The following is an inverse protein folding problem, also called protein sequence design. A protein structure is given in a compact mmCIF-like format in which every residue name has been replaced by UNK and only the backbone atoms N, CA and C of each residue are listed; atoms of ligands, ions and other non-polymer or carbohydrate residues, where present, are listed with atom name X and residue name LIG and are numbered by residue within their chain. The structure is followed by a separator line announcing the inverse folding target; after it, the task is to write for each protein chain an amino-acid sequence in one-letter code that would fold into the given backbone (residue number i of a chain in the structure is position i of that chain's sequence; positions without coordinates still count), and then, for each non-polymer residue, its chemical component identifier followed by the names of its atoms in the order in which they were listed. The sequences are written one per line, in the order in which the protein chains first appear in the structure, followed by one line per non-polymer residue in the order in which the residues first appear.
data_IF_720510027212
#
_entry.id   IF_720510027212
#
_cell.length_a   1.000
_cell.length_b   1.000
_cell.length_c   1.000
_cell.angle_alpha   90.00
_cell.angle_beta   90.00
_cell.angle_gamma   90.00
#
_symmetry.space_group_name_H-M   'P 1'
#
loop_
_entity.id
_entity.type
_entity.pdbx_description
1 polymer ?
#
# COMPACT_ATOMS: atom_id res chain seq x y z
N UNK A 1 41.93 5.65 -0.23
CA UNK A 1 41.04 4.29 0.35
C UNK A 1 39.41 4.78 0.00
N UNK A 2 38.75 4.02 -0.75
CA UNK A 2 37.51 4.41 -0.97
C UNK A 2 36.53 4.43 0.15
N UNK A 3 37.12 5.45 1.46
CA UNK A 3 36.09 4.86 2.64
C UNK A 3 34.50 4.42 2.49
N UNK A 4 33.93 3.37 2.99
CA UNK A 4 32.79 2.80 2.82
C UNK A 4 31.81 3.36 3.31
N UNK A 5 30.68 3.78 2.86
CA UNK A 5 29.63 5.05 3.62
C UNK A 5 28.60 3.82 3.47
N UNK A 6 27.74 3.81 4.81
CA UNK A 6 26.38 3.10 5.38
C UNK A 6 25.44 4.35 4.90
N UNK A 7 24.19 3.78 4.69
CA UNK A 7 23.26 4.31 4.42
C UNK A 7 22.22 4.47 6.35
N UNK A 8 22.14 5.56 6.09
CA UNK A 8 21.48 6.13 7.50
C UNK A 8 19.61 6.93 6.86
N UNK A 9 19.08 6.39 6.38
CA UNK A 9 17.59 6.84 6.22
C UNK A 9 16.64 6.90 7.41
N UNK A 10 15.89 8.36 7.00
CA UNK A 10 15.01 8.55 7.73
C UNK A 10 14.11 9.81 7.11
N UNK A 11 12.96 10.35 7.39
CA UNK A 11 11.85 11.17 7.37
C UNK A 11 12.02 12.80 8.32
N UNK A 12 11.47 13.82 7.60
CA UNK A 12 10.86 14.59 8.30
C UNK A 12 9.33 14.86 8.20
N UNK A 13 8.88 13.95 9.29
CA UNK A 13 7.24 14.08 9.53
C UNK A 13 6.88 15.39 9.27
N UNK A 14 5.18 16.03 9.04
CA UNK A 14 4.99 16.90 8.72
C UNK A 14 3.58 16.81 9.22
N UNK A 15 3.03 16.76 10.57
CA UNK A 15 1.47 16.79 10.67
C UNK A 15 1.09 17.81 10.19
N UNK A 16 0.10 17.90 9.18
CA UNK A 16 -0.84 19.15 8.68
C UNK A 16 -1.83 19.36 9.82
N UNK A 17 -2.07 21.04 9.97
CA UNK A 17 -3.40 21.96 10.73
C UNK A 17 -4.87 21.05 9.82
N UNK A 18 -5.45 20.36 10.74
CA UNK A 18 -7.16 19.19 10.11
C UNK A 18 -7.32 20.32 8.77
N UNK A 19 -7.49 19.52 8.39
CA UNK A 19 -7.74 19.97 6.70
C UNK A 19 -6.91 20.96 5.33
N UNK A 20 -5.89 21.02 6.04
CA UNK A 20 -5.25 22.07 4.90
C UNK A 20 -4.09 20.72 3.92
N UNK A 21 -3.56 21.06 3.12
CA UNK A 21 -3.07 20.30 1.90
C UNK A 21 -2.33 21.26 1.23
N UNK A 22 -0.84 20.41 1.42
CA UNK A 22 0.22 21.76 0.36
C UNK A 22 -0.16 21.96 -0.29
N UNK A 23 0.02 23.19 -1.30
CA UNK A 23 -0.05 23.53 -2.85
C UNK A 23 0.43 22.67 -3.51
N UNK A 24 1.35 21.84 -3.14
CA UNK A 24 2.58 21.42 -4.12
C UNK A 24 2.96 20.47 -3.59
N UNK A 25 3.46 19.19 -3.90
CA UNK A 25 4.47 18.28 -3.26
C UNK A 25 5.84 18.18 -3.45
N UNK A 26 6.20 19.02 -4.66
CA UNK A 26 7.49 18.97 -4.95
C UNK A 26 8.20 20.79 -5.10
N UNK A 27 9.69 20.74 -4.82
CA UNK A 27 10.27 21.96 -4.04
C UNK A 27 10.86 21.73 -5.79
N UNK A 28 11.23 23.33 -5.81
CA UNK A 28 12.35 23.07 -6.72
C UNK A 28 13.71 23.37 -6.20
N UNK A 29 14.70 22.92 -7.61
CA UNK A 29 16.16 22.92 -6.53
C UNK A 29 16.54 23.67 -5.76
N UNK A 30 16.36 25.15 -5.75
CA UNK A 30 17.12 25.87 -4.84
C UNK A 30 16.09 26.00 -3.29
N UNK A 31 14.85 25.66 -3.67
CA UNK A 31 14.02 25.33 -2.30
C UNK A 31 14.12 23.99 -1.85
N UNK A 32 15.23 23.10 -2.38
CA UNK A 32 15.29 22.04 -1.55
C UNK A 32 16.56 22.12 -1.53
N UNK A 33 17.48 22.46 -1.61
CA UNK A 33 18.97 22.96 -1.53
C UNK A 33 18.83 24.45 0.13
N UNK A 34 17.71 24.98 -0.14
CA UNK A 34 17.61 25.26 0.87
C UNK A 34 17.34 25.14 2.23
N UNK A 35 16.03 23.92 2.04
CA UNK A 35 15.56 23.52 3.07
C UNK A 35 16.75 22.15 3.81
N UNK A 36 17.24 21.88 2.69
CA UNK A 36 18.30 20.73 2.96
C UNK A 36 19.56 21.61 4.20
N UNK A 37 19.63 22.37 3.50
CA UNK A 37 20.78 23.56 4.66
C UNK A 37 20.21 23.74 6.45
N UNK A 38 18.75 24.14 6.48
CA UNK A 38 18.21 24.36 7.38
C UNK A 38 17.85 22.83 8.40
N UNK A 39 17.32 21.66 7.64
CA UNK A 39 17.27 20.30 7.94
C UNK A 39 18.90 20.11 8.39
N UNK A 40 20.05 19.93 7.53
CA UNK A 40 21.55 19.87 8.00
C UNK A 40 21.68 21.09 9.37
N UNK A 41 21.69 22.02 9.25
CA UNK A 41 22.05 22.77 11.13
C UNK A 41 20.66 22.37 11.89
N UNK A 42 19.52 21.79 12.26
CA UNK A 42 18.74 20.84 12.78
C UNK A 42 19.97 20.04 13.36
N UNK A 43 19.58 19.01 12.36
CA UNK A 43 20.31 17.67 12.99
C UNK A 43 22.18 17.95 13.37
N UNK A 44 22.50 18.74 13.31
CA UNK A 44 24.08 19.03 13.79
C UNK A 44 23.37 19.32 14.85
N UNK A 45 22.43 20.38 16.08
CA UNK A 45 21.85 20.40 16.91
C UNK A 45 21.63 19.40 17.62
N UNK A 46 20.79 18.38 17.15
CA UNK A 46 20.07 16.54 17.17
C UNK A 46 21.24 15.90 17.40
N UNK A 47 22.27 15.92 16.69
CA UNK A 47 23.30 14.50 16.12
C UNK A 47 24.44 15.34 16.53
N UNK A 48 25.20 15.53 17.66
CA UNK A 48 27.01 15.83 17.42
C UNK A 48 27.53 15.09 16.96
N UNK A 49 28.82 15.34 15.88
CA UNK A 49 29.31 14.67 15.13
C UNK A 49 28.65 14.07 13.59
N UNK A 50 27.62 14.51 13.52
CA UNK A 50 27.12 14.27 12.24
C UNK A 50 27.57 14.68 11.13
N UNK A 51 28.59 16.14 11.24
CA UNK A 51 29.43 16.52 10.32
C UNK A 51 30.28 15.44 9.34
N UNK A 52 30.85 14.76 10.20
CA UNK A 52 31.40 13.42 9.23
C UNK A 52 30.51 13.00 7.93
N UNK A 53 29.36 12.96 8.25
CA UNK A 53 28.38 12.25 7.52
C UNK A 53 28.10 13.08 5.67
N UNK A 54 27.44 12.42 4.74
CA UNK A 54 26.91 13.47 3.99
C UNK A 54 25.54 13.40 4.17
N UNK A 55 24.91 14.42 3.75
CA UNK A 55 23.49 14.08 3.56
C UNK A 55 23.29 14.65 2.99
N UNK A 56 21.83 13.81 2.66
CA UNK A 56 21.17 13.76 1.18
C UNK A 56 19.39 14.19 1.89
N UNK A 57 18.47 15.05 0.81
CA UNK A 57 17.83 15.04 0.89
C UNK A 57 16.68 15.35 -0.48
N UNK A 58 15.31 14.32 -0.59
CA UNK A 58 14.50 14.48 -1.17
C UNK A 58 13.80 15.83 -1.25
N UNK A 59 13.42 16.65 -2.32
CA UNK A 59 12.75 18.15 -2.04
C UNK A 59 11.64 17.63 -2.13
N UNK A 60 10.71 16.41 -1.81
CA UNK A 60 9.02 16.07 -2.22
C UNK A 60 8.86 15.38 -0.85
N UNK A 61 7.12 15.86 -1.07
CA UNK A 61 6.81 15.22 0.05
C UNK A 61 5.56 13.84 -0.17
N UNK A 62 5.89 13.27 0.46
CA UNK A 62 5.22 11.68 0.13
C UNK A 62 4.40 11.20 1.35
N UNK A 63 3.21 10.23 1.14
CA UNK A 63 2.88 9.82 1.68
C UNK A 63 3.58 8.84 2.71
N UNK A 64 3.13 7.99 3.84
CA UNK A 64 4.15 6.77 3.97
C UNK A 64 3.55 5.46 3.61
N UNK A 65 2.86 5.36 2.59
CA UNK A 65 2.49 4.27 1.61
C UNK A 65 3.43 4.03 0.72
N UNK A 66 4.04 5.38 0.15
CA UNK A 66 4.92 5.71 -1.21
C UNK A 66 6.41 5.49 -0.48
N UNK A 67 6.75 5.59 0.78
CA UNK A 67 7.61 5.26 1.55
C UNK A 67 8.12 3.90 2.10
N UNK A 68 7.21 3.26 1.89
CA UNK A 68 6.93 2.08 2.88
C UNK A 68 6.53 1.29 1.81
N UNK A 69 7.36 0.84 0.65
CA UNK A 69 7.45 0.05 -0.50
C UNK A 69 8.19 -1.21 -0.22
N UNK A 70 7.73 -2.59 -0.52
CA UNK A 70 9.05 -3.12 -0.39
C UNK A 70 10.49 -2.85 -1.39
N UNK A 71 11.69 -2.69 -0.59
CA UNK A 71 12.81 -2.20 -1.30
C UNK A 71 13.24 -1.09 -1.29
N UNK A 72 11.86 -0.34 -0.25
CA UNK A 72 12.32 1.25 -0.10
C UNK A 72 12.29 2.10 -1.33
N UNK A 73 11.88 1.83 -2.34
CA UNK A 73 12.07 3.00 -3.86
C UNK A 73 12.43 4.25 -3.72
N UNK A 74 11.92 4.54 -2.71
CA UNK A 74 12.04 6.33 -2.61
C UNK A 74 13.49 6.10 -1.94
N UNK A 75 13.84 5.87 -0.76
CA UNK A 75 15.31 5.43 0.13
C UNK A 75 16.33 5.17 -1.05
N UNK A 76 15.97 3.88 -1.40
CA UNK A 76 16.67 3.47 -2.35
C UNK A 76 17.64 4.34 -3.86
N UNK A 77 16.32 5.13 -4.12
CA UNK A 77 17.28 6.29 -5.38
C UNK A 77 17.78 7.31 -4.39
N UNK A 78 17.24 7.82 -3.93
CA UNK A 78 17.84 8.74 -2.65
C UNK A 78 19.47 8.38 -2.38
N UNK A 79 19.86 7.04 -2.09
CA UNK A 79 21.11 6.32 -1.87
C UNK A 79 21.97 6.33 -2.99
N UNK A 80 21.14 6.02 -4.11
CA UNK A 80 21.77 6.24 -5.68
C UNK A 80 22.10 7.34 -6.29
N UNK A 81 21.51 8.05 -5.80
CA UNK A 81 21.99 9.79 -6.27
C UNK A 81 22.80 10.44 -5.60
N UNK A 82 22.44 10.17 -4.07
CA UNK A 82 23.69 11.09 -3.34
C UNK A 82 24.95 10.62 -2.95
N UNK A 83 25.34 8.66 -3.72
CA UNK A 83 26.25 8.39 -3.78
C UNK A 83 27.05 8.57 -5.21
N UNK A 84 26.62 9.48 -5.80
CA UNK A 84 27.20 9.59 -7.42
C UNK A 84 27.60 10.96 -7.16
N UNK A 85 27.42 12.06 -6.50
CA UNK A 85 27.82 13.22 -6.03
C UNK A 85 28.72 13.33 -5.91
N UNK A 86 29.40 14.19 -6.60
CA UNK A 86 31.41 14.28 -5.78
C UNK A 86 31.09 15.01 -4.70
N UNK A 87 32.58 14.88 -3.76
CA UNK A 87 32.86 15.68 -2.57
C UNK A 87 33.13 16.76 -2.41
N UNK A 88 33.77 17.19 -3.59
CA UNK A 88 34.42 18.26 -4.11
C UNK A 88 33.36 19.71 -4.16
N UNK A 89 32.38 19.05 -5.05
CA UNK A 89 30.93 19.69 -5.27
C UNK A 89 30.07 20.30 -4.26
N UNK A 90 30.25 19.91 -2.89
CA UNK A 90 29.05 20.85 -1.81
C UNK A 90 29.80 20.87 -1.01
N UNK A 91 30.03 21.93 -0.40
CA UNK A 91 30.08 22.25 0.81
C UNK A 91 29.52 22.13 1.90
N UNK A 92 30.25 21.25 2.74
CA UNK A 92 29.67 20.21 3.56
C UNK A 92 28.60 19.04 3.73
N UNK A 93 29.15 18.27 2.65
CA UNK A 93 28.21 17.56 2.30
C UNK A 93 27.09 16.90 1.82
N UNK A 94 26.17 18.65 2.20
CA UNK A 94 24.78 18.70 2.15
C UNK A 94 24.10 18.79 0.70
N UNK A 95 23.62 17.35 -0.10
CA UNK A 95 22.85 17.53 -1.28
C UNK A 95 21.39 17.53 -1.37
N UNK A 96 20.87 18.25 -1.91
CA UNK A 96 19.25 18.27 -2.45
C UNK A 96 19.23 17.51 -3.78
N UNK A 97 17.92 16.70 -3.80
CA UNK A 97 17.19 16.94 -5.11
C UNK A 97 15.88 17.38 -4.96
N UNK A 98 15.82 18.41 -5.90
CA UNK A 98 14.29 18.67 -6.46
C UNK A 98 14.36 19.38 -7.30
N UNK A 99 13.05 19.65 -8.10
CA UNK A 99 12.74 19.62 -9.64
C UNK A 99 13.41 20.69 -10.38
N UNK A 100 13.95 20.18 -11.37
CA UNK A 100 14.78 21.29 -12.66
C UNK A 100 13.68 21.01 -13.65
N UNK A 101 13.34 22.17 -14.44
CA UNK A 101 12.32 22.55 -15.44
C UNK A 101 10.73 21.48 -14.88
N UNK A 102 10.26 21.31 -13.48
CA UNK A 102 9.28 20.91 -13.48
C UNK A 102 9.55 19.33 -13.26
N UNK A 103 10.89 18.75 -13.61
CA UNK A 103 10.72 17.56 -13.37
C UNK A 103 11.65 17.15 -12.08
N UNK A 104 11.28 15.80 -11.37
CA UNK A 104 12.70 15.03 -10.34
C UNK A 104 13.60 14.31 -11.10
N UNK A 105 14.50 14.24 -10.53
CA UNK A 105 16.11 13.57 -11.01
C UNK A 105 15.16 12.22 -11.30
N UNK A 106 14.77 11.62 -10.85
CA UNK A 106 14.27 9.82 -10.83
C UNK A 106 12.94 9.64 -10.63
N UNK A 107 11.77 9.13 -11.31
CA UNK A 107 10.46 8.76 -11.11
C UNK A 107 10.24 8.15 -9.57
N UNK A 108 11.09 7.50 -9.03
CA UNK A 108 10.38 7.03 -7.43
C UNK A 108 10.72 8.60 -6.47
N UNK A 109 11.26 9.24 -6.88
CA UNK A 109 11.24 10.50 -6.27
C UNK A 109 10.05 11.48 -6.74
N UNK A 110 8.96 11.45 -7.53
CA UNK A 110 7.98 12.04 -8.06
C UNK A 110 6.55 11.23 -7.24
N UNK A 111 5.77 12.18 -6.22
CA UNK A 111 4.59 11.88 -5.18
C UNK A 111 4.39 11.66 -6.01
N UNK A 112 3.35 10.66 -6.04
CA UNK A 112 1.75 10.12 -6.25
C UNK A 112 0.82 10.70 -5.82
N UNK A 113 0.43 11.62 -6.63
CA UNK A 113 -1.02 12.54 -6.48
C UNK A 113 -2.51 12.18 -5.72
N UNK A 114 -2.27 10.83 -6.12
CA UNK A 114 -3.43 9.88 -5.35
C UNK A 114 -3.47 9.81 -3.78
N UNK A 115 -2.75 9.74 -3.76
CA UNK A 115 -1.90 9.73 -1.77
C UNK A 115 -1.90 11.31 -1.22
N UNK A 116 -2.42 12.06 -1.95
CA UNK A 116 -2.00 13.60 -1.79
C UNK A 116 -2.52 14.20 -0.68
N UNK A 117 -4.01 13.70 0.23
CA UNK A 117 -5.12 13.20 0.72
C UNK A 117 -4.95 13.02 2.14
N UNK A 118 -2.99 12.73 2.65
CA UNK A 118 -3.06 12.29 3.99
C UNK A 118 -2.86 13.81 4.79
N UNK A 119 -3.18 13.22 6.59
CA UNK A 119 -3.24 14.24 7.59
C UNK A 119 -1.26 14.66 7.73
N UNK A 120 -0.91 13.41 7.45
CA UNK A 120 0.97 13.89 7.73
C UNK A 120 1.36 13.76 6.03
N UNK A 121 2.83 14.55 5.77
CA UNK A 121 3.60 14.47 4.92
C UNK A 121 4.67 13.98 5.20
N UNK A 122 5.59 13.43 4.41
CA UNK A 122 6.91 13.00 5.01
C UNK A 122 8.68 13.47 3.78
N UNK A 123 8.77 14.28 4.05
CA UNK A 123 10.07 14.59 3.11
C UNK A 123 11.51 13.22 3.49
N UNK A 124 11.81 12.38 2.75
CA UNK A 124 13.15 12.00 2.89
C UNK A 124 14.37 12.06 2.59
N UNK A 125 14.80 11.95 3.68
CA UNK A 125 16.48 11.85 3.81
C UNK A 125 17.15 10.82 4.30
N UNK A 126 18.45 11.32 4.13
CA UNK A 126 19.45 10.45 4.37
C UNK A 126 20.39 10.64 5.14
N UNK A 127 21.79 9.55 5.89
CA UNK A 127 22.67 10.37 6.27
C UNK A 127 23.62 8.77 5.38
N UNK A 128 25.22 9.47 4.91
CA UNK A 128 25.98 8.31 4.12
C UNK A 128 26.74 8.96 5.32
N UNK A 129 27.59 7.59 6.09
CA UNK A 129 27.96 7.58 7.56
C UNK A 129 29.38 7.00 6.91
N UNK A 130 30.42 7.55 7.35
CA UNK A 130 32.20 6.26 7.66
C UNK A 130 31.50 5.18 8.40
N UNK A 131 31.92 4.27 7.69
CA UNK A 131 31.61 2.69 8.22
C UNK A 131 31.98 2.43 10.23
N UNK A 132 33.26 2.91 10.24
CA UNK A 132 33.40 2.97 11.39
C UNK A 132 32.98 4.03 12.52
N UNK A 133 32.03 4.89 12.38
CA UNK A 133 31.24 5.70 12.69
C UNK A 133 29.30 5.05 13.11
N UNK A 134 28.95 4.14 12.24
CA UNK A 134 27.31 4.18 11.79
C UNK A 134 26.68 3.34 13.21
N UNK A 135 27.23 2.67 13.42
CA UNK A 135 26.87 2.11 14.87
C UNK A 135 26.24 3.23 15.80
N UNK A 136 27.45 3.89 16.82
CA UNK A 136 27.48 5.11 17.15
C UNK A 136 26.39 6.09 16.87
N UNK A 137 26.13 6.36 15.73
CA UNK A 137 25.76 7.61 15.06
C UNK A 137 23.70 7.07 15.27
N UNK A 138 23.90 6.00 14.52
CA UNK A 138 22.59 5.00 14.37
C UNK A 138 21.91 4.83 15.41
N UNK A 139 22.31 4.65 16.65
CA UNK A 139 22.21 4.48 17.56
C UNK A 139 21.83 5.75 18.53
N UNK A 140 22.66 7.11 18.31
CA UNK A 140 21.97 8.23 18.75
C UNK A 140 21.06 9.02 17.88
N UNK A 141 20.87 8.73 16.45
CA UNK A 141 19.61 8.78 15.69
C UNK A 141 18.45 8.16 16.83
N UNK A 142 18.08 6.91 16.80
CA UNK A 142 17.34 5.99 17.69
C UNK A 142 16.54 7.04 19.21
N UNK A 143 17.53 7.39 19.41
CA UNK A 143 17.50 8.17 21.10
C UNK A 143 17.26 9.20 20.80
N UNK A 144 17.79 10.49 20.04
CA UNK A 144 17.85 11.82 19.74
C UNK A 144 16.27 12.05 19.37
N UNK A 145 16.11 11.74 18.27
CA UNK A 145 15.09 12.09 17.64
C UNK A 145 13.59 11.17 17.97
N UNK A 146 13.41 10.13 18.34
CA UNK A 146 12.76 10.16 19.34
C UNK A 146 11.90 11.02 20.47
N UNK A 147 13.09 11.53 20.94
CA UNK A 147 13.09 12.49 22.30
C UNK A 147 13.06 14.07 22.24
N UNK A 148 13.69 14.08 20.80
CA UNK A 148 13.91 15.85 20.45
C UNK A 148 13.54 15.55 18.94
N UNK A 149 12.95 15.61 18.16
CA UNK A 149 13.25 15.08 16.74
C UNK A 149 12.81 16.20 16.56
N UNK A 150 11.94 17.60 17.26
CA UNK A 150 11.45 18.21 16.50
C UNK A 150 12.10 19.10 16.02
N UNK A 151 11.71 19.57 14.34
CA UNK A 151 12.30 20.50 13.30
C UNK A 151 12.24 22.01 14.11
N UNK A 152 13.47 22.54 13.80
CA UNK A 152 13.42 24.19 13.99
C UNK A 152 12.51 24.28 13.81
N UNK A 153 12.58 26.25 14.52
CA UNK A 153 11.65 27.14 13.95
C UNK A 153 11.88 27.75 12.38
N UNK A 154 13.13 27.85 12.71
CA UNK A 154 13.31 28.14 10.71
C UNK A 154 13.21 27.26 9.82
N UNK A 155 12.92 26.00 10.00
CA UNK A 155 12.79 24.50 9.13
C UNK A 155 10.90 24.57 8.52
N UNK A 156 10.39 24.75 9.87
CA UNK A 156 8.82 25.24 9.83
C UNK A 156 8.64 26.06 9.22
N UNK A 157 8.76 27.43 9.46
CA UNK A 157 8.70 28.42 8.70
C UNK A 157 9.19 28.39 7.36
N UNK A 158 9.62 27.98 7.11
CA UNK A 158 10.42 27.75 5.80
C UNK A 158 9.53 27.20 4.85
N UNK A 159 8.72 25.24 5.22
CA UNK A 159 8.21 24.87 5.00
C UNK A 159 6.46 25.77 4.60
N UNK A 160 5.96 25.71 5.95
CA UNK A 160 5.01 26.45 5.80
C UNK A 160 4.71 27.52 4.90
N UNK A 161 5.67 28.39 4.94
CA UNK A 161 5.73 29.83 3.51
C UNK A 161 5.66 29.23 2.20
N UNK A 162 6.82 28.27 1.74
CA UNK A 162 7.26 27.68 0.69
C UNK A 162 6.19 26.90 0.02
N UNK A 163 5.08 26.13 0.82
CA UNK A 163 3.99 24.75 0.21
C UNK A 163 2.57 25.25 0.81
N UNK A 164 2.33 26.48 1.45
CA UNK A 164 1.54 26.89 1.30
C UNK A 164 0.91 26.25 2.40
N UNK A 165 1.28 25.56 3.70
CA UNK A 165 0.04 24.69 4.60
C UNK A 165 0.30 25.48 5.54
N UNK A 166 -0.09 24.89 6.66
CA UNK A 166 0.39 25.02 8.41
C UNK A 166 0.58 23.89 8.91
N UNK A 167 1.67 23.84 9.77
CA UNK A 167 2.08 22.79 10.25
C UNK A 167 1.67 22.23 11.98
N UNK A 168 0.79 21.06 12.69
CA UNK A 168 0.85 20.85 13.68
C UNK A 168 2.20 20.33 14.43
N UNK A 169 2.83 19.92 14.02
CA UNK A 169 4.00 19.43 14.22
C UNK A 169 4.79 18.80 13.17
N UNK A 170 6.20 19.31 13.42
CA UNK A 170 7.24 18.51 12.14
C UNK A 170 8.36 18.21 13.00
N UNK A 171 8.60 16.79 12.77
CA UNK A 171 9.36 16.26 13.77
C UNK A 171 10.26 15.23 12.26
N UNK A 172 11.84 14.74 12.73
CA UNK A 172 12.74 13.82 12.63
C UNK A 172 12.39 12.38 13.06
N UNK A 173 11.75 11.47 11.85
CA UNK A 173 11.73 10.08 12.44
C UNK A 173 12.93 9.49 11.90
N UNK A 174 13.11 7.98 12.49
CA UNK A 174 13.88 6.88 11.97
C UNK A 174 13.22 6.59 10.62
N UNK A 175 13.88 5.82 9.75
CA UNK A 175 12.34 4.77 9.26
C UNK A 175 11.98 3.57 9.96
N UNK A 176 12.59 3.65 11.20
CA UNK A 176 12.35 2.07 12.21
C UNK A 176 11.26 2.72 12.97
N UNK A 177 10.85 4.46 13.03
CA UNK A 177 10.24 5.14 13.77
C UNK A 177 9.10 5.29 12.83
N UNK A 178 9.25 5.19 11.71
CA UNK A 178 7.92 5.00 10.40
C UNK A 178 7.39 4.28 10.49
N UNK A 179 8.29 2.67 10.45
CA UNK A 179 7.55 1.70 10.67
C UNK A 179 6.36 1.44 11.86
N UNK A 180 7.00 1.63 12.69
CA UNK A 180 6.43 1.69 14.28
C UNK A 180 5.22 2.43 14.24
N UNK A 181 5.29 3.38 13.49
CA UNK A 181 4.34 4.48 13.78
C UNK A 181 2.92 3.73 12.65
N UNK A 182 3.56 3.20 11.25
CA UNK A 182 2.44 2.98 10.72
C UNK A 182 2.13 1.82 11.41
N UNK A 183 2.55 0.73 11.60
CA UNK A 183 2.46 -0.42 12.52
C UNK A 183 1.12 -0.36 13.60
N UNK A 184 0.94 0.75 14.21
CA UNK A 184 -0.14 1.43 15.34
C UNK A 184 -0.87 1.73 14.36
N UNK A 185 -0.87 2.40 13.57
CA UNK A 185 -1.86 2.69 13.06
C UNK A 185 -2.78 2.62 12.07
N UNK A 186 -2.39 1.15 11.66
CA UNK A 186 -2.92 -0.03 10.99
C UNK A 186 -3.53 -1.04 12.35
N UNK A 187 -3.15 -1.34 13.44
CA UNK A 187 -3.93 -1.79 14.20
C UNK A 187 -4.82 -0.85 14.65
N UNK A 188 -5.07 0.62 14.89
CA UNK A 188 -5.90 0.41 15.62
C UNK A 188 -7.05 0.83 14.66
N UNK A 189 -6.87 0.48 12.93
CA UNK A 189 -8.41 0.63 12.20
C UNK A 189 -8.07 -1.25 11.70
N UNK A 190 -8.25 -2.15 12.89
CA UNK A 190 -8.05 -3.36 12.54
C UNK A 190 -7.70 -4.02 11.28
N UNK A 191 -5.97 -3.15 10.82
CA UNK A 191 -5.46 -3.98 9.62
C UNK A 191 -4.24 -4.88 9.81
N UNK A 192 -4.48 -5.32 11.76
CA UNK A 192 -3.03 -5.50 12.36
C UNK A 192 -2.49 -7.18 11.62
N UNK A 193 -3.29 -8.08 10.77
CA UNK A 193 -3.41 -8.88 10.04
C UNK A 193 -2.42 -8.83 8.68
N UNK A 194 -2.61 -7.37 7.99
CA UNK A 194 -2.42 -7.11 6.78
C UNK A 194 -0.72 -6.34 7.17
N UNK A 195 -0.28 -5.81 8.44
CA UNK A 195 0.75 -5.46 8.52
C UNK A 195 1.46 -6.39 8.79
N UNK A 196 1.12 -7.34 9.39
CA UNK A 196 2.12 -8.56 9.45
C UNK A 196 2.88 -8.81 7.71
N UNK A 197 1.89 -8.93 6.98
CA UNK A 197 2.20 -9.38 5.57
C UNK A 197 3.01 -8.30 4.90
N UNK A 198 3.16 -7.02 5.47
CA UNK A 198 3.52 -5.78 4.80
C UNK A 198 4.89 -5.73 5.59
N UNK A 199 4.73 -6.37 6.94
CA UNK A 199 6.24 -6.21 7.28
C UNK A 199 7.71 -7.20 6.85
N UNK A 200 6.44 -8.52 6.82
CA UNK A 200 7.18 -9.41 5.65
C UNK A 200 7.93 -8.67 4.29
N UNK A 201 6.83 -8.60 3.67
CA UNK A 201 7.41 -7.87 2.32
C UNK A 201 8.43 -6.45 2.75
N UNK A 202 8.40 -6.01 3.64
CA UNK A 202 9.26 -4.47 3.91
C UNK A 202 10.78 -5.31 4.24
N UNK A 203 10.78 -6.39 5.23
CA UNK A 203 11.88 -6.14 6.27
C UNK A 203 12.10 -7.58 6.09
N UNK A 204 11.33 -8.71 5.96
CA UNK A 204 11.84 -10.28 5.49
C UNK A 204 11.36 -10.71 4.44
N UNK A 205 11.52 -9.94 2.95
CA UNK A 205 10.79 -10.57 1.67
C UNK A 205 11.11 -11.94 1.57
N UNK A 206 11.82 -12.59 1.94
CA UNK A 206 12.45 -13.78 1.85
C UNK A 206 11.77 -14.85 2.56
N UNK A 207 11.09 -14.29 3.64
CA UNK A 207 10.31 -15.43 4.71
C UNK A 207 8.64 -15.75 4.13
N UNK A 208 8.42 -16.78 4.01
CA UNK A 208 6.77 -16.80 4.21
C UNK A 208 6.41 -16.83 5.62
N UNK A 209 5.43 -15.93 5.35
CA UNK A 209 4.64 -15.33 6.73
C UNK A 209 2.85 -15.29 6.52
N UNK A 210 2.01 -15.90 7.84
CA UNK A 210 0.96 -16.19 7.68
C UNK A 210 -0.15 -14.99 8.84
N UNK A 211 -1.16 -14.68 8.51
CA UNK A 211 -2.16 -14.72 9.25
C UNK A 211 -3.26 -14.96 9.23
N UNK A 212 -4.43 -14.57 9.97
CA UNK A 212 -5.64 -14.52 10.07
C UNK A 212 -6.57 -13.16 9.93
N UNK A 213 -7.58 -12.83 9.05
CA UNK A 213 -8.15 -11.32 8.59
C UNK A 213 -8.92 -11.43 9.91
N UNK A 214 -9.58 -10.68 9.95
CA UNK A 214 -10.74 -10.13 11.24
C UNK A 214 -11.59 -10.98 11.31
N UNK A 215 -12.50 -11.83 10.19
CA UNK A 215 -13.44 -12.83 9.93
C UNK A 215 -12.81 -13.93 9.53
N UNK A 216 -11.44 -14.17 9.60
CA UNK A 216 -10.69 -15.24 9.59
C UNK A 216 -10.44 -15.86 8.22
N UNK A 217 -10.27 -15.15 7.22
CA UNK A 217 -9.50 -15.21 6.22
C UNK A 217 -8.33 -15.48 6.17
N UNK A 218 -7.78 -16.64 5.90
CA UNK A 218 -6.59 -16.90 6.15
C UNK A 218 -5.20 -15.73 4.96
N UNK A 219 -4.30 -15.29 5.07
CA UNK A 219 -3.48 -14.49 4.38
C UNK A 219 -2.09 -15.60 4.59
N UNK A 220 -1.41 -15.66 3.50
CA UNK A 220 -0.05 -15.88 3.67
C UNK A 220 0.96 -14.62 2.17
N UNK A 221 1.81 -14.36 2.89
CA UNK A 221 2.82 -13.69 2.34
C UNK A 221 3.88 -14.92 1.85
N UNK A 222 4.29 -15.07 0.35
CA UNK A 222 5.32 -15.39 -0.04
C UNK A 222 5.24 -15.07 -1.45
N UNK A 223 7.04 -15.15 -1.80
CA UNK A 223 7.15 -14.83 -3.18
C UNK A 223 7.10 -13.43 -3.36
N UNK A 224 6.78 -12.06 -2.51
CA UNK A 224 6.45 -11.18 -3.19
C UNK A 224 5.08 -10.69 -3.15
N UNK A 225 4.23 -11.50 -3.14
CA UNK A 225 2.57 -11.26 -2.93
C UNK A 225 2.14 -11.60 -2.02
N UNK A 226 1.03 -11.66 -1.57
CA UNK A 226 -0.34 -11.80 -0.32
C UNK A 226 -1.36 -12.70 -1.28
N UNK A 227 -1.30 -13.53 -0.44
CA UNK A 227 -2.04 -15.10 -1.32
C UNK A 227 -3.33 -15.43 -0.47
N UNK A 228 -4.48 -15.36 -0.50
CA UNK A 228 -5.91 -15.85 -0.06
C UNK A 228 -6.09 -17.16 -0.79
N UNK A 229 -7.30 -18.11 0.08
CA UNK A 229 -7.78 -19.24 -0.64
C UNK A 229 -8.91 -18.99 -1.54
N UNK A 230 -9.29 -20.28 -2.18
CA UNK A 230 -10.56 -20.23 -2.85
C UNK A 230 -11.57 -19.33 -2.23
N UNK A 231 -11.69 -18.12 -2.35
CA UNK A 231 -13.02 -17.44 -1.30
C UNK A 231 -14.59 -17.83 -0.73
N UNK A 232 -14.81 -18.50 -2.11
CA UNK A 232 -16.41 -18.81 -2.42
C UNK A 232 -16.29 -20.65 -1.42
N UNK A 233 -14.98 -21.31 -2.14
CA UNK A 233 -15.16 -22.63 -1.44
C UNK A 233 -14.54 -22.15 0.23
N UNK A 234 -13.75 -21.85 0.12
CA UNK A 234 -13.14 -21.34 1.98
C UNK A 234 -14.98 -20.62 2.80
N UNK A 235 -15.56 -19.62 2.27
CA UNK A 235 -16.48 -19.40 2.95
C UNK A 235 -17.64 -20.15 3.05
N UNK A 236 -17.60 -21.09 2.23
CA UNK A 236 -18.92 -22.32 2.18
C UNK A 236 -18.15 -23.23 3.12
N UNK A 237 -17.08 -23.68 3.22
CA UNK A 237 -16.35 -24.92 3.86
C UNK A 237 -16.10 -24.30 5.71
N UNK A 238 -15.31 -23.33 5.53
CA UNK A 238 -14.54 -23.10 6.79
C UNK A 238 -14.94 -21.39 7.14
N UNK A 239 -15.64 -20.31 6.74
CA UNK A 239 -15.70 -19.49 7.34
C UNK A 239 -17.21 -19.77 8.69
N UNK A 240 -16.57 -18.55 9.38
CA UNK A 240 -18.05 -18.78 10.24
C UNK A 240 -19.55 -17.74 9.82
N UNK A 241 -20.30 -18.72 9.89
CA UNK A 241 -21.31 -17.69 9.05
C UNK A 241 -22.40 -17.26 9.80
N UNK A 242 -22.17 -16.71 10.91
CA UNK A 242 -23.34 -16.13 11.68
C UNK A 242 -24.59 -16.85 11.90
N UNK A 243 -25.48 -16.09 12.16
CA UNK A 243 -27.04 -16.24 11.46
C UNK A 243 -27.59 -15.85 10.37
N UNK A 244 -26.79 -14.96 9.86
CA UNK A 244 -26.70 -14.46 8.70
C UNK A 244 -25.78 -14.30 7.43
N UNK A 245 -25.37 -15.81 6.97
CA UNK A 245 -24.32 -15.91 5.68
C UNK A 245 -24.15 -15.14 4.84
N UNK A 246 -25.04 -14.80 4.69
CA UNK A 246 -25.16 -13.51 3.13
C UNK A 246 -23.96 -12.39 3.75
N UNK A 247 -24.79 -11.76 5.07
CA UNK A 247 -24.37 -10.45 5.84
C UNK A 247 -22.67 -10.75 6.36
N UNK A 248 -22.65 -12.06 6.65
CA UNK A 248 -21.08 -11.95 7.01
C UNK A 248 -20.38 -12.32 5.63
N UNK A 249 -20.72 -12.95 4.82
CA UNK A 249 -20.15 -12.80 3.33
C UNK A 249 -19.50 -11.28 2.60
N UNK A 250 -20.77 -10.37 2.76
CA UNK A 250 -20.73 -9.12 2.41
C UNK A 250 -19.72 -8.52 3.46
N UNK A 251 -19.13 -8.66 4.75
CA UNK A 251 -18.25 -8.56 5.72
C UNK A 251 -16.74 -8.71 5.24
N UNK A 252 -16.66 -10.12 4.81
CA UNK A 252 -15.46 -10.76 4.10
C UNK A 252 -15.31 -10.08 3.09
N UNK A 253 -16.03 -9.41 1.78
CA UNK A 253 -15.75 -9.01 0.78
C UNK A 253 -15.10 -7.13 0.93
N UNK A 254 -16.06 -6.71 1.95
CA UNK A 254 -15.87 -5.21 2.50
C UNK A 254 -14.04 -5.79 2.93
N UNK A 255 -14.15 -6.22 3.96
CA UNK A 255 -12.45 -6.42 4.62
C UNK A 255 -11.31 -6.61 3.14
N UNK A 256 -11.79 -7.59 2.22
CA UNK A 256 -10.92 -7.99 1.25
C UNK A 256 -10.52 -6.91 0.03
N UNK A 257 -11.81 -5.54 0.41
CA UNK A 257 -11.81 -4.88 -0.99
C UNK A 257 -10.57 -3.62 0.02
N UNK A 258 -10.65 -3.51 1.62
CA UNK A 258 -9.79 -2.53 2.12
C UNK A 258 -8.30 -3.25 2.35
N UNK A 259 -8.21 -4.45 2.27
CA UNK A 259 -6.66 -5.15 1.60
C UNK A 259 -6.04 -4.93 0.92
N UNK A 260 -7.18 -5.38 -0.45
CA UNK A 260 -6.25 -5.17 -1.82
C UNK A 260 -6.41 -3.57 -2.07
N UNK A 261 -7.23 -2.75 -1.53
CA UNK A 261 -6.49 -1.14 -2.02
C UNK A 261 -5.19 -1.16 -0.93
N UNK A 262 -5.05 -1.28 0.32
CA UNK A 262 -3.97 -1.11 1.14
C UNK A 262 -2.70 -1.98 0.64
N UNK A 263 -2.98 -3.59 0.10
CA UNK A 263 -1.19 -3.88 -0.68
C UNK A 263 -1.18 -3.24 -1.81
N UNK A 264 -2.14 -2.81 -2.50
CA UNK A 264 -2.10 -1.95 -3.80
C UNK A 264 -1.14 -1.07 -3.89
N UNK A 265 -1.83 0.10 -2.52
CA UNK A 265 -0.73 1.33 -2.06
C UNK A 265 0.75 1.24 -1.80
N UNK A 266 0.64 -0.26 -1.43
CA UNK A 266 2.36 -0.96 -1.01
C UNK A 266 3.04 -1.45 -2.08
N UNK A 267 2.25 -1.27 -2.95
CA UNK A 267 2.37 -2.46 -4.45
C UNK A 267 3.28 -3.82 -3.60
N UNK A 268 2.01 -4.64 -3.43
CA UNK A 268 2.45 -6.13 -3.18
C UNK A 268 0.81 -6.36 -3.51
N UNK A 269 0.97 -7.65 -4.36
CA UNK A 269 -0.03 -7.98 -5.32
C UNK A 269 -0.85 -9.02 -4.32
N UNK A 270 -2.05 -8.83 -4.25
CA UNK A 270 -2.75 -9.99 -3.71
C UNK A 270 -3.52 -10.72 -4.40
N UNK A 271 -3.23 -12.13 -4.63
CA UNK A 271 -3.68 -13.04 -5.75
C UNK A 271 -4.26 -14.15 -4.28
N UNK A 272 -5.18 -14.85 -5.57
CA UNK A 272 -5.56 -16.34 -5.18
C UNK A 272 -5.47 -17.43 -5.25
N UNK A 273 -5.27 -17.80 -4.18
CA UNK A 273 -4.29 -19.60 -4.49
C UNK A 273 -4.61 -20.55 -5.35
N UNK A 274 -3.87 -20.80 -6.38
CA UNK A 274 -3.77 -21.51 -7.50
C UNK A 274 -4.74 -21.35 -8.67
N UNK A 275 -4.55 -19.61 -8.28
CA UNK A 275 -5.66 -19.04 -9.86
C UNK A 275 -4.57 -17.57 -10.13
N UNK A 276 -4.58 -17.42 -11.72
CA UNK A 276 -3.75 -16.51 -11.97
C UNK A 276 -3.73 -15.33 -11.39
N UNK A 277 -3.22 -14.43 -11.58
CA UNK A 277 -2.79 -13.25 -10.70
C UNK A 277 -3.97 -12.34 -12.05
N UNK A 278 -4.54 -11.48 -11.10
CA UNK A 278 -5.60 -10.40 -11.75
C UNK A 278 -5.03 -8.73 -11.14
N UNK A 279 -5.56 -8.16 -11.81
CA UNK A 279 -5.52 -6.82 -11.38
C UNK A 279 -6.76 -6.12 -10.75
N UNK A 280 -6.29 -5.46 -9.96
CA UNK A 280 -8.31 -5.01 -9.25
C UNK A 280 -9.10 -6.31 -9.37
N UNK A 281 -8.89 -7.69 -9.83
CA UNK A 281 -10.38 -8.16 -9.18
C UNK A 281 -9.49 -9.75 -8.97
N UNK A 282 -10.72 -10.57 -8.46
CA UNK A 282 -10.02 -11.92 -8.69
C UNK A 282 -11.45 -12.94 -9.22
N UNK A 283 -10.85 -14.28 -9.69
CA UNK A 283 -11.68 -15.26 -10.14
C UNK A 283 -11.18 -16.46 -9.59
N UNK A 284 -11.88 -17.23 -9.17
CA UNK A 284 -12.41 -18.34 -8.35
C UNK A 284 -12.99 -19.50 -9.31
N UNK A 285 -12.48 -20.15 -10.02
CA UNK A 285 -12.72 -20.99 -11.48
C UNK A 285 -13.40 -22.51 -10.25
N UNK A 286 -14.30 -22.79 -10.74
CA UNK A 286 -14.87 -23.78 -10.37
C UNK A 286 -15.39 -25.40 -10.77
N UNK A 287 -15.60 -25.06 -12.64
CA UNK A 287 -15.93 -26.22 -13.24
C UNK A 287 -16.20 -25.59 -14.44
N UNK A 288 -15.78 -26.51 -15.89
CA UNK A 288 -16.16 -26.17 -16.86
C UNK A 288 -17.17 -26.26 -17.20
N UNK A 289 -17.77 -25.52 -18.44
CA UNK A 289 -19.40 -25.78 -19.16
C UNK A 289 -19.56 -26.86 -19.16
N UNK A 290 -20.44 -27.17 -19.36
CA UNK A 290 -21.23 -28.77 -19.74
C UNK A 290 -21.89 -28.14 -20.98
N UNK A 291 -21.51 -28.78 -21.89
CA UNK A 291 -21.64 -28.39 -23.10
C UNK A 291 -23.50 -29.09 -23.91
N UNK A 292 -23.83 -29.95 -23.09
CA UNK A 292 -25.25 -30.08 -23.42
C UNK A 292 -26.28 -29.27 -22.28
N UNK A 293 -25.81 -28.38 -21.73
CA UNK A 293 -26.25 -27.51 -20.67
C UNK A 293 -27.01 -26.30 -21.32
N UNK A 294 -27.47 -25.43 -20.80
CA UNK A 294 -27.68 -24.41 -21.25
C UNK A 294 -26.40 -23.12 -21.37
N UNK A 295 -26.93 -22.42 -21.96
CA UNK A 295 -25.58 -21.20 -22.09
C UNK A 295 -25.57 -20.80 -20.69
N UNK A 296 -24.30 -20.71 -20.31
CA UNK A 296 -23.59 -19.86 -19.24
C UNK A 296 -24.09 -18.49 -19.11
N UNK A 297 -24.90 -18.05 -18.33
CA UNK A 297 -25.10 -16.42 -17.84
C UNK A 297 -24.37 -16.11 -16.67
N UNK A 298 -24.40 -14.69 -16.39
CA UNK A 298 -23.74 -13.85 -15.65
C UNK A 298 -24.87 -13.38 -14.56
N UNK A 299 -24.09 -13.32 -13.18
CA UNK A 299 -25.16 -13.22 -12.58
C UNK A 299 -24.38 -12.34 -11.64
N UNK A 300 -25.12 -10.93 -10.79
CA UNK A 300 -24.13 -10.06 -10.18
C UNK A 300 -25.13 -10.13 -8.55
N UNK A 301 -23.99 -10.60 -7.58
CA UNK A 301 -24.28 -10.43 -6.26
C UNK A 301 -24.60 -9.45 -5.76
N UNK A 302 -25.15 -8.32 -5.00
CA UNK A 302 -25.53 -6.82 -4.40
C UNK A 302 -25.59 -7.33 -2.80
N UNK A 303 -24.79 -6.13 -2.30
CA UNK A 303 -24.89 -5.69 -0.85
C UNK A 303 -24.75 -4.04 -0.56
N UNK A 304 -25.33 -3.99 0.43
CA UNK A 304 -26.25 -2.72 0.93
C UNK A 304 -24.32 -2.20 1.32
N UNK A 305 -23.90 -1.02 0.99
CA UNK A 305 -22.63 -0.30 0.92
C UNK A 305 -21.46 -0.94 -0.07
N UNK A 306 -21.70 -1.94 -0.55
CA UNK A 306 -20.69 -2.91 -1.40
C UNK A 306 -21.11 -2.20 -2.98
N UNK A 307 -22.60 -2.23 -3.46
CA UNK A 307 -22.85 -2.10 -4.50
C UNK A 307 -23.02 -3.86 -5.43
N UNK A 308 -22.50 -4.11 -6.40
CA UNK A 308 -22.33 -5.70 -6.58
C UNK A 308 -20.81 -5.87 -5.97
N UNK A 309 -20.64 -7.11 -5.68
CA UNK A 309 -19.96 -7.44 -4.50
C UNK A 309 -19.14 -8.94 -4.80
N UNK A 310 -19.95 -9.53 -5.63
CA UNK A 310 -19.47 -10.50 -6.50
C UNK A 310 -20.21 -11.08 -7.87
N UNK A 311 -19.47 -11.51 -8.38
CA UNK A 311 -20.52 -12.28 -9.58
C UNK A 311 -20.45 -13.26 -9.97
N UNK A 312 -21.89 -14.19 -10.00
CA UNK A 312 -21.24 -15.78 -10.48
C UNK A 312 -21.55 -15.94 -12.15
N UNK A 313 -20.87 -16.34 -13.03
CA UNK A 313 -21.16 -17.38 -13.73
C UNK A 313 -21.68 -18.50 -13.52
N UNK A 314 -23.01 -19.34 -13.83
CA UNK A 314 -23.57 -20.18 -13.71
C UNK A 314 -23.93 -20.34 -15.18
N UNK A 315 -24.27 -22.08 -15.34
CA UNK A 315 -25.34 -22.73 -16.41
C UNK A 315 -26.76 -22.92 -15.37
N UNK A 316 -27.93 -22.59 -16.10
CA UNK A 316 -29.16 -22.61 -15.29
C UNK A 316 -29.68 -24.48 -15.84
N UNK A 317 -29.18 -25.00 -14.71
CA UNK A 317 -29.84 -26.53 -14.61
C UNK A 317 -30.90 -26.75 -14.04
N UNK A 318 -31.80 -27.50 -14.41
CA UNK A 318 -32.65 -27.83 -12.85
C UNK A 318 -32.64 -28.29 -11.82
N UNK A 319 -33.04 -27.72 -10.82
CA UNK A 319 -32.79 -27.80 -9.17
C UNK A 319 -31.58 -27.34 -9.01
N UNK A 320 -30.64 -27.34 -8.77
CA UNK A 320 -29.19 -26.56 -9.01
C UNK A 320 -28.63 -25.99 -9.96
N UNK A 321 -28.58 -24.74 -10.18
CA UNK A 321 -27.57 -24.27 -10.89
C UNK A 321 -25.85 -24.86 -10.88
N UNK A 322 -25.72 -24.93 -11.78
CA UNK A 322 -24.27 -25.44 -12.19
C UNK A 322 -23.51 -24.04 -12.11
N UNK A 323 -22.76 -23.87 -11.38
CA UNK A 323 -21.67 -22.41 -11.12
C UNK A 323 -20.41 -23.07 -11.63
N UNK A 324 -19.97 -22.16 -12.66
CA UNK A 324 -18.50 -22.20 -13.55
C UNK A 324 -17.27 -21.51 -12.87
N UNK A 325 -18.04 -20.20 -12.23
CA UNK A 325 -16.70 -19.24 -11.53
C UNK A 325 -17.34 -18.28 -10.95
N UNK A 326 -16.88 -17.59 -9.85
CA UNK A 326 -17.05 -16.47 -8.83
C UNK A 326 -15.93 -15.44 -9.00
N UNK A 327 -16.37 -14.45 -9.41
CA UNK A 327 -15.68 -13.47 -9.79
C UNK A 327 -15.86 -12.17 -8.50
N UNK A 328 -14.65 -11.54 -8.03
CA UNK A 328 -14.98 -10.34 -7.03
C UNK A 328 -14.16 -8.88 -7.22
N UNK A 329 -14.84 -8.24 -8.07
CA UNK A 329 -14.15 -7.15 -7.86
C UNK A 329 -13.64 -6.05 -6.50
N UNK A 330 -12.49 -5.86 -6.59
CA UNK A 330 -11.71 -5.72 -6.01
C UNK A 330 -11.52 -4.31 -5.80
N UNK A 331 -10.95 -3.38 -6.30
CA UNK A 331 -11.14 -1.75 -7.01
C UNK A 331 -12.11 -1.55 -7.58
N UNK A 332 -12.06 -0.19 -7.35
CA UNK A 332 -13.47 0.87 -8.37
C UNK A 332 -14.11 0.48 -9.78
N UNK A 333 -12.50 0.32 -10.49
CA UNK A 333 -12.65 0.06 -11.90
C UNK A 333 -12.60 -1.26 -12.64
N UNK A 334 -12.38 -2.16 -11.19
CA UNK A 334 -12.22 -3.46 -11.62
C UNK A 334 -13.29 -4.25 -12.09
N UNK A 335 -14.62 -3.71 -12.00
CA UNK A 335 -15.94 -4.50 -12.51
C UNK A 335 -16.09 -4.88 -14.15
N UNK A 336 -16.02 -3.82 -14.94
CA UNK A 336 -15.78 -3.88 -16.26
C UNK A 336 -15.09 -4.83 -16.68
N UNK A 337 -13.66 -4.37 -16.12
CA UNK A 337 -12.40 -6.18 -16.95
C UNK A 337 -12.49 -7.40 -16.90
N UNK A 338 -13.36 -7.67 -15.33
CA UNK A 338 -13.55 -8.91 -14.97
C UNK A 338 -14.57 -9.62 -15.30
N UNK A 339 -15.90 -8.55 -15.88
CA UNK A 339 -16.85 -9.07 -16.63
C UNK A 339 -16.56 -9.58 -17.90
N UNK A 340 -15.13 -8.83 -18.70
CA UNK A 340 -14.66 -9.26 -19.79
C UNK A 340 -13.86 -10.31 -19.98
N UNK A 341 -13.22 -10.36 -18.65
CA UNK A 341 -12.27 -12.20 -18.37
C UNK A 341 -12.95 -13.14 -18.12
N UNK A 342 -14.23 -12.92 -17.73
CA UNK A 342 -15.44 -13.72 -17.68
C UNK A 342 -16.39 -14.12 -18.75
N UNK A 343 -16.52 -13.49 -19.54
CA UNK A 343 -17.22 -13.31 -20.46
C UNK A 343 -16.19 -14.46 -21.81
N UNK A 344 -15.37 -13.61 -21.94
CA UNK A 344 -14.26 -14.48 -22.78
C UNK A 344 -13.91 -15.74 -22.59
N UNK A 345 -13.49 -16.02 -20.84
CA UNK A 345 -13.47 -17.51 -20.66
C UNK A 345 -14.13 -18.35 -20.70
N UNK A 346 -15.60 -17.93 -20.58
CA UNK A 346 -16.84 -18.76 -20.43
C UNK A 346 -17.88 -18.77 -21.93
N UNK A 347 -17.32 -18.02 -22.70
CA UNK A 347 -17.93 -18.05 -24.37
C UNK A 347 -19.28 -17.44 -23.91
N UNK A 348 -19.99 -16.16 -22.99
CA UNK A 348 -20.89 -15.81 -22.72
C UNK A 348 -21.15 -14.48 -22.78
N UNK A 349 -22.31 -13.74 -23.67
CA UNK A 349 -22.57 -12.71 -23.72
C UNK A 349 -22.06 -12.08 -21.97
N UNK A 350 -21.93 -10.53 -22.12
CA UNK A 350 -20.96 -9.93 -21.10
C UNK A 350 -22.81 -9.10 -20.20
N UNK A 351 -24.25 -9.61 -20.58
CA UNK A 351 -25.31 -9.16 -19.87
C UNK A 351 -25.21 -9.57 -18.53
N UNK A 352 -25.34 -8.94 -17.93
CA UNK A 352 -25.57 -8.88 -16.42
C UNK A 352 -27.02 -9.23 -15.60
N UNK A 353 -27.26 -10.27 -15.03
CA UNK A 353 -28.56 -10.27 -14.53
C UNK A 353 -27.85 -9.85 -12.87
N UNK A 354 -29.00 -8.69 -12.45
CA UNK A 354 -28.59 -7.95 -11.20
C UNK A 354 -29.77 -9.30 -10.41
N UNK A 355 -29.08 -9.85 -8.86
CA UNK A 355 -29.79 -10.30 -7.98
C UNK A 355 -30.66 -9.20 -6.82
N UNK A 356 -29.97 -7.93 -7.07
CA UNK A 356 -30.67 -7.30 -6.31
C UNK A 356 -30.30 -7.99 -4.36
N UNK A 357 -29.49 -9.30 -4.20
CA UNK A 357 -28.91 -10.05 -3.00
C UNK A 357 -27.60 -10.48 -3.53
N UNK A 358 -27.04 -10.92 -2.50
CA UNK A 358 -25.81 -12.08 -2.21
C UNK A 358 -26.91 -13.13 -2.10
N UNK A 359 -26.76 -14.28 -3.13
CA UNK A 359 -27.59 -15.65 -3.24
C UNK A 359 -26.62 -16.70 -3.01
N UNK A 360 -27.22 -17.28 -1.80
CA UNK A 360 -26.05 -18.80 -1.61
C UNK A 360 -27.47 -20.03 -1.33
N UNK A 361 -26.76 -20.79 -1.36
CA UNK A 361 -27.40 -22.44 -1.28
C UNK A 361 -27.11 -22.75 -0.36
N UNK A 362 -27.71 -24.06 0.34
CA UNK A 362 -27.59 -24.78 1.40
C UNK A 362 -26.30 -24.65 2.05
N UNK A 363 -25.13 -24.74 1.75
CA UNK A 363 -23.93 -24.90 2.30
C UNK A 363 -23.28 -23.50 2.34
N UNK A 364 -23.74 -22.29 2.29
CA UNK A 364 -23.21 -21.41 1.90
C UNK A 364 -22.52 -20.75 0.99
N UNK A 365 -22.45 -21.71 -0.31
CA UNK A 365 -21.83 -21.18 -1.64
C UNK A 365 -22.34 -20.09 -2.22
N UNK A 366 -21.89 -19.56 -3.28
CA UNK A 366 -22.34 -18.65 -3.93
C UNK A 366 -23.72 -19.16 -4.78
N UNK A 367 -23.86 -18.81 -5.52
CA UNK A 367 -25.41 -19.54 -6.60
C UNK A 367 -26.23 -18.63 -7.30
N UNK A 368 -26.54 -19.24 -8.56
CA UNK A 368 -27.29 -18.78 -9.30
C UNK A 368 -28.68 -19.43 -9.51
N UNK A 369 -29.87 -18.02 -9.80
CA UNK A 369 -31.42 -19.07 -9.92
C UNK A 369 -31.41 -20.50 -10.78
N UNK A 370 -31.82 -21.04 -10.85
CA UNK A 370 -31.87 -22.17 -11.12
C UNK A 370 -33.47 -22.69 -11.30
N UNK A 371 -33.52 -23.28 -12.83
CA UNK A 371 -35.24 -23.66 -13.48
C UNK A 371 -35.78 -24.84 -12.19
N UNK A 372 -37.13 -25.11 -11.83
CA UNK A 372 -37.25 -25.79 -11.12
C UNK A 372 -37.62 -27.10 -11.75
N UNK A 373 -37.68 -28.31 -10.75
CA UNK A 373 -37.24 -29.67 -11.14
C UNK A 373 -39.19 -30.35 -10.87
N UNK A 374 -39.64 -30.26 -12.76
CA UNK A 374 -40.73 -30.72 -13.10
C UNK A 374 -41.14 -31.90 -12.83
#
# INVERSE_FOLDING_TARGET
MNESLIACPAVLALELAGGEMPDRLELTRDEAQTLAALVADDLRALLPGVESSRFALAGALFDGVELLRPGFPVLATLEELARRVPRVVTAGGVVAFGTHEGHMPAQPLVPDPHFAGGPMRLIPWMLLVPADQVEDLSQAMERELAAKGEAGTATSDFLMRTLGMRLEHARYLTRDDLLALTCVQYEHVNLAPLWTMLEAALLTPYKDETALGSRGLPLRYAEGRVEIPGLAAWFARDANKGSNAAHELAGTLFELRQYAALLAAHHVHLVMQDMPATEGFLIETMADPDPSAAAPRIYAHEAAGLGMAAITIAQPVPGKARVLANGFPLAPDALTPLLEALAERYGTDSEVHTLGRIMLDADGALTAPAPALH
#
